data_IF_659012278574
#
_entry.id   IF_659012278574
#
_cell.length_a   1.000
_cell.length_b   1.000
_cell.length_c   1.000
_cell.angle_alpha   90.00
_cell.angle_beta   90.00
_cell.angle_gamma   90.00
#
_symmetry.space_group_name_H-M   'P 1'
#
loop_
_entity.id
_entity.type
_entity.pdbx_description
1 polymer ?
#
# COMPACT_ATOMS: atom_id res chain seq x y z
N UNK A 1 14.66 5.54 -4.61
CA UNK A 1 13.50 6.08 -6.17
C UNK A 1 13.38 4.29 -5.85
N UNK A 2 14.03 3.21 -6.23
CA UNK A 2 13.59 1.90 -6.40
C UNK A 2 12.93 1.63 -5.34
N UNK A 3 13.38 1.81 -4.19
CA UNK A 3 12.57 0.95 -3.12
C UNK A 3 10.84 1.20 -3.02
N UNK A 4 10.40 3.17 -2.88
CA UNK A 4 9.22 3.46 -3.15
C UNK A 4 8.38 2.59 -4.44
N UNK A 5 9.44 2.33 -5.62
CA UNK A 5 8.18 1.83 -6.66
C UNK A 5 8.17 0.05 -6.22
N UNK A 6 9.16 -0.48 -5.30
CA UNK A 6 8.87 -1.81 -5.06
C UNK A 6 8.09 -2.05 -4.43
N UNK A 7 7.56 -1.15 -3.11
CA UNK A 7 6.91 -0.97 -2.18
C UNK A 7 5.17 -0.91 -2.87
N UNK A 8 5.58 0.02 -3.71
CA UNK A 8 3.87 0.01 -4.72
C UNK A 8 3.70 -0.81 -5.28
N UNK A 9 4.99 -1.52 -5.99
CA UNK A 9 4.50 -2.96 -6.63
C UNK A 9 4.44 -4.05 -6.04
N UNK A 10 4.22 -4.18 -5.21
CA UNK A 10 4.22 -5.25 -3.71
C UNK A 10 2.86 -5.12 -3.49
N UNK A 11 2.77 -3.98 -3.26
CA UNK A 11 1.18 -3.73 -2.87
C UNK A 11 0.39 -3.76 -3.66
N UNK A 12 0.15 -2.91 -4.88
CA UNK A 12 -0.41 -3.24 -6.43
C UNK A 12 -1.10 -4.81 -6.72
N UNK A 13 0.28 -5.78 -6.17
CA UNK A 13 0.21 -7.09 -6.73
C UNK A 13 -0.64 -7.74 -5.28
N UNK A 14 -0.62 -7.17 -4.60
CA UNK A 14 -1.51 -7.71 -3.19
C UNK A 14 -2.64 -7.56 -3.14
N UNK A 15 -3.18 -6.53 -3.33
CA UNK A 15 -4.08 -5.71 -3.78
C UNK A 15 -4.56 -6.51 -5.09
N UNK A 16 -4.59 -6.40 -6.09
CA UNK A 16 -5.40 -6.91 -7.22
C UNK A 16 -5.47 -8.46 -7.15
N UNK A 17 -4.89 -8.97 -6.63
CA UNK A 17 -4.62 -10.75 -6.26
C UNK A 17 -6.03 -11.22 -5.29
N UNK A 18 -6.23 -10.02 -4.25
CA UNK A 18 -7.41 -10.16 -3.59
C UNK A 18 -8.31 -9.85 -4.33
N UNK A 19 -8.26 -8.88 -5.63
CA UNK A 19 -9.26 -7.90 -5.90
C UNK A 19 -10.82 -9.23 -6.75
N UNK A 20 -10.07 -9.96 -7.39
CA UNK A 20 -10.57 -11.00 -7.75
C UNK A 20 -11.40 -12.10 -6.44
N UNK A 21 -10.96 -12.22 -5.23
CA UNK A 21 -11.80 -12.55 -4.29
C UNK A 21 -13.04 -11.78 -4.06
N UNK A 22 -12.86 -10.34 -4.10
CA UNK A 22 -13.66 -9.29 -2.76
C UNK A 22 -14.41 -9.18 -4.49
N UNK A 23 -14.55 -9.46 -5.69
CA UNK A 23 -15.57 -8.83 -6.47
C UNK A 23 -16.76 -9.73 -6.51
N UNK A 24 -16.81 -10.81 -5.67
CA UNK A 24 -17.81 -11.61 -5.79
C UNK A 24 -18.51 -11.33 -4.34
N UNK A 25 -18.11 -10.38 -3.25
CA UNK A 25 -18.77 -9.71 -2.55
C UNK A 25 -19.71 -8.60 -2.57
N UNK A 26 -20.50 -8.94 -1.95
CA UNK A 26 -21.49 -7.15 -1.16
C UNK A 26 -20.97 -6.19 -2.00
N UNK A 27 -21.25 -4.73 -2.46
CA UNK A 27 -20.76 -4.16 -2.95
C UNK A 27 -20.14 -3.41 -1.86
N UNK A 28 -21.22 -3.11 -0.27
CA UNK A 28 -20.60 -2.45 0.86
C UNK A 28 -19.56 -3.62 1.50
N UNK A 29 -19.31 -4.84 1.53
CA UNK A 29 -17.71 -5.12 1.83
C UNK A 29 -16.80 -4.45 1.03
N UNK A 30 -17.04 -4.88 -0.30
CA UNK A 30 -15.87 -4.37 -1.16
C UNK A 30 -15.85 -2.88 -0.86
N UNK A 31 -16.61 -1.81 -0.84
CA UNK A 31 -16.14 -0.45 -0.32
C UNK A 31 -14.95 -0.19 0.57
N UNK A 32 -15.58 -1.25 1.95
CA UNK A 32 -14.59 -1.61 3.45
C UNK A 32 -13.47 -1.94 3.06
N UNK A 33 -13.61 -3.13 2.33
CA UNK A 33 -11.94 -3.48 1.84
C UNK A 33 -11.21 -2.24 1.18
N UNK A 34 -11.34 -1.71 0.17
CA UNK A 34 -10.78 -0.65 -0.42
C UNK A 34 -10.46 0.54 0.35
N UNK A 35 -11.36 0.99 1.22
CA UNK A 35 -11.02 1.87 2.05
C UNK A 35 -9.65 1.38 3.23
N UNK A 36 -10.02 0.16 3.65
CA UNK A 36 -8.96 -0.50 4.67
C UNK A 36 -7.57 -0.87 3.88
N UNK A 37 -7.46 -1.03 2.90
CA UNK A 37 -6.56 -1.34 1.75
C UNK A 37 -5.84 0.22 1.56
N UNK A 38 -6.63 1.36 1.51
CA UNK A 38 -6.16 2.97 1.14
C UNK A 38 -5.84 3.36 2.40
N UNK A 39 -6.16 2.74 3.54
CA UNK A 39 -5.33 3.84 5.16
C UNK A 39 -4.36 2.47 5.29
N UNK A 40 -4.11 1.75 5.03
CA UNK A 40 -3.32 0.71 5.47
C UNK A 40 -1.81 1.44 4.75
N UNK A 41 -2.03 1.97 3.37
CA UNK A 41 -1.28 2.25 2.55
C UNK A 41 -0.56 3.41 3.40
N UNK A 42 -1.38 4.33 4.23
CA UNK A 42 -0.77 5.41 5.11
C UNK A 42 0.07 4.97 6.04
N UNK A 43 -0.37 4.07 6.85
CA UNK A 43 0.01 3.17 7.88
C UNK A 43 1.47 2.22 7.36
N UNK A 44 1.67 1.91 5.75
CA UNK A 44 2.99 1.31 5.63
C UNK A 44 3.92 2.21 4.61
N UNK A 45 3.53 3.56 4.50
CA UNK A 45 4.51 4.36 4.32
C UNK A 45 4.79 4.87 5.69
N UNK A 46 5.59 5.06 6.00
CA UNK A 46 6.49 5.62 6.93
C UNK A 46 7.44 6.68 6.24
N UNK A 47 6.19 7.99 5.49
CA UNK A 47 6.43 8.76 5.15
C UNK A 47 7.42 9.50 5.99
N UNK A 48 7.48 9.86 7.38
CA UNK A 48 9.11 9.94 8.29
C UNK A 48 10.00 9.26 7.63
N UNK A 49 10.07 7.99 7.41
CA UNK A 49 11.30 6.96 7.54
C UNK A 49 11.56 7.24 5.88
N UNK A 50 10.78 6.91 4.79
CA UNK A 50 10.79 7.51 3.61
C UNK A 50 11.85 9.29 3.46
N UNK A 51 10.88 10.70 4.13
CA UNK A 51 11.27 11.55 3.72
C UNK A 51 12.95 11.77 4.85
N UNK A 52 13.37 11.05 5.68
CA UNK A 52 14.47 10.60 6.53
C UNK A 52 15.26 10.07 5.77
N UNK A 53 14.98 8.72 4.93
CA UNK A 53 15.91 8.52 3.80
C UNK A 53 16.30 9.16 2.57
N UNK A 54 14.85 10.11 2.16
CA UNK A 54 15.32 11.24 0.89
C UNK A 54 16.69 12.65 1.40
N UNK A 55 16.21 12.66 2.56
CA UNK A 55 17.33 13.94 3.10
C UNK A 55 18.51 13.06 3.59
N UNK A 56 18.89 12.03 3.89
CA UNK A 56 19.79 11.74 4.51
C UNK A 56 20.80 10.74 3.75
N UNK A 57 20.07 9.87 2.67
CA UNK A 57 20.58 9.38 1.53
C UNK A 57 21.07 7.72 2.69
N UNK A 58 20.76 8.02 4.27
CA UNK A 58 21.39 6.08 5.10
C UNK A 58 20.28 5.48 5.46
N UNK A 59 20.29 4.48 5.60
CA UNK A 59 19.29 3.98 5.88
C UNK A 59 20.00 3.33 7.64
N UNK A 60 19.94 4.43 8.13
CA UNK A 60 19.99 4.31 9.93
C UNK A 60 18.48 4.56 10.41
#
# INVERSE_FOLDING_TARGET
MLAILVLIGVWCILVASLSRLVGGWHPLLQAAFYLIAGIAWIWILPMRRMLAWMETGKFR
#
